data_IF_981280529713
#
_entry.id   IF_981280529713
#
_cell.length_a   1.000
_cell.length_b   1.000
_cell.length_c   1.000
_cell.angle_alpha   90.00
_cell.angle_beta   90.00
_cell.angle_gamma   90.00
#
_symmetry.space_group_name_H-M   'P 1'
#
loop_
_entity.id
_entity.type
_entity.pdbx_description
1 polymer ?
#
# COMPACT_ATOMS: atom_id res chain seq x y z
N UNK A 1 24.78 23.71 -1.74
CA UNK A 1 23.92 24.52 -1.67
C UNK A 1 22.12 23.94 -1.75
N UNK A 2 21.67 23.88 -1.06
CA UNK A 2 20.42 22.67 -1.02
C UNK A 2 19.45 23.20 -1.52
N UNK A 3 19.20 23.87 -2.48
CA UNK A 3 17.51 24.86 -2.69
C UNK A 3 16.48 23.85 -3.13
N UNK A 4 15.83 23.10 -1.75
CA UNK A 4 15.10 21.92 -1.86
C UNK A 4 13.80 22.84 -1.19
N UNK A 5 13.92 23.71 -0.49
CA UNK A 5 12.68 24.47 0.11
C UNK A 5 12.87 25.52 -0.97
N UNK A 6 11.11 25.64 -1.33
CA UNK A 6 10.91 26.69 -2.03
C UNK A 6 9.68 26.91 -1.98
N UNK A 7 9.26 27.50 -0.42
CA UNK A 7 7.76 27.88 0.09
C UNK A 7 7.79 28.79 1.16
N UNK A 8 6.97 30.04 1.28
CA UNK A 8 7.62 30.86 2.34
C UNK A 8 7.07 30.40 3.59
N UNK A 9 7.14 29.03 3.74
CA UNK A 9 6.34 28.12 5.09
C UNK A 9 8.18 27.62 5.89
N UNK A 10 8.05 27.71 6.75
CA UNK A 10 8.99 26.95 7.31
C UNK A 10 9.13 25.46 7.28
N UNK A 11 10.49 24.85 7.30
CA UNK A 11 10.60 23.29 6.80
C UNK A 11 9.26 22.66 8.07
N UNK A 12 9.55 22.98 8.99
CA UNK A 12 8.22 22.17 9.69
C UNK A 12 6.97 21.97 9.64
N UNK A 13 6.78 22.93 9.07
CA UNK A 13 4.78 23.45 8.06
C UNK A 13 4.81 21.99 7.46
N UNK A 14 5.74 22.08 6.65
CA UNK A 14 5.50 21.41 5.43
C UNK A 14 5.82 19.96 6.02
N UNK A 15 6.64 19.95 6.84
CA UNK A 15 6.66 18.30 7.32
C UNK A 15 5.03 17.84 7.97
N UNK A 16 4.56 18.59 8.72
CA UNK A 16 3.34 18.33 9.14
C UNK A 16 2.21 18.35 8.33
N UNK A 17 1.70 19.50 7.29
CA UNK A 17 1.20 18.81 6.24
C UNK A 17 1.52 17.09 5.34
N UNK A 18 2.90 16.81 5.12
CA UNK A 18 2.97 15.43 4.77
C UNK A 18 2.35 14.89 5.72
N UNK A 19 2.76 14.98 7.16
CA UNK A 19 2.38 13.66 8.17
C UNK A 19 1.37 13.92 7.49
N UNK A 20 0.36 14.72 7.96
CA UNK A 20 -1.31 14.34 8.01
C UNK A 20 -1.76 13.88 6.42
N UNK A 21 -1.38 14.02 5.50
CA UNK A 21 -1.50 13.31 4.32
C UNK A 21 -1.44 11.68 4.15
N UNK A 22 -0.22 11.67 5.33
CA UNK A 22 0.20 10.25 4.90
C UNK A 22 -0.81 9.40 6.07
N UNK A 23 -1.20 10.14 6.90
CA UNK A 23 -1.98 9.29 8.02
C UNK A 23 -3.62 9.33 6.94
N UNK A 24 -4.03 10.43 6.08
CA UNK A 24 -5.27 10.40 5.43
C UNK A 24 -5.29 8.69 4.46
N UNK A 25 -3.85 8.75 3.53
CA UNK A 25 -4.04 8.19 3.04
C UNK A 25 -3.87 6.79 3.15
N UNK A 26 -3.00 6.69 4.61
CA UNK A 26 -2.78 5.24 4.98
C UNK A 26 -4.20 4.80 5.36
N UNK A 27 -5.24 5.98 5.93
CA UNK A 27 -6.28 5.21 6.37
C UNK A 27 -7.44 4.71 5.36
N UNK A 28 -7.30 5.11 4.32
CA UNK A 28 -7.77 5.00 3.10
C UNK A 28 -7.30 3.47 2.31
N UNK A 29 -5.97 3.24 1.93
CA UNK A 29 -5.51 2.21 1.79
C UNK A 29 -5.55 1.42 2.57
N UNK A 30 -5.88 1.34 4.02
CA UNK A 30 -5.94 0.12 4.81
C UNK A 30 -7.96 0.09 4.55
N UNK A 31 -8.70 1.02 4.34
CA UNK A 31 -9.90 0.13 4.09
C UNK A 31 -10.19 -0.53 3.19
N UNK A 32 -9.42 0.14 2.00
CA UNK A 32 -9.02 -0.54 0.21
C UNK A 32 -8.80 -1.89 0.56
N UNK A 33 -7.58 -2.48 0.96
CA UNK A 33 -6.95 -2.89 1.32
C UNK A 33 -7.60 -4.29 1.93
N UNK A 34 -8.23 -3.97 2.71
CA UNK A 34 -9.53 -4.70 4.34
C UNK A 34 -10.23 -5.74 3.18
N UNK A 35 -11.04 -4.66 2.71
CA UNK A 35 -12.14 -4.64 1.21
C UNK A 35 -11.67 -6.16 0.17
N UNK A 36 -10.21 -5.74 -0.34
CA UNK A 36 -9.82 -6.50 -1.21
C UNK A 36 -9.51 -7.81 -0.92
N UNK A 37 -9.20 -7.81 0.67
CA UNK A 37 -8.76 -8.85 1.40
C UNK A 37 -10.19 -10.21 1.25
N UNK A 38 -11.27 -9.39 2.26
CA UNK A 38 -12.57 -9.96 2.41
C UNK A 38 -13.08 -10.15 0.70
N UNK A 39 -13.29 -9.46 -0.17
CA UNK A 39 -13.50 -9.86 -1.31
C UNK A 39 -12.95 -10.81 -2.37
N UNK A 40 -11.32 -11.61 -1.92
CA UNK A 40 -10.68 -12.33 -2.44
C UNK A 40 -10.76 -13.97 -1.71
N UNK A 41 -11.05 -13.73 -0.25
CA UNK A 41 -11.52 -14.25 0.57
C UNK A 41 -12.66 -15.38 0.46
N UNK A 42 -13.85 -14.52 0.07
CA UNK A 42 -15.21 -14.85 -0.71
C UNK A 42 -15.00 -15.85 -1.77
N UNK A 43 -14.09 -15.72 -2.33
CA UNK A 43 -13.49 -16.83 -3.82
C UNK A 43 -13.52 -17.91 -3.40
N UNK A 44 -14.43 -18.80 -3.82
CA UNK A 44 -14.54 -20.28 -3.87
C UNK A 44 -15.05 -20.67 -2.06
N UNK A 45 -15.70 -20.05 -2.02
CA UNK A 45 -17.07 -19.95 -0.57
C UNK A 45 -18.20 -20.76 -0.46
N UNK A 46 -19.01 -20.37 -1.82
CA UNK A 46 -19.97 -20.28 -2.13
C UNK A 46 -20.01 -21.43 -3.39
N UNK A 47 -20.88 -22.93 -2.23
CA UNK A 47 -20.74 -23.71 -3.38
C UNK A 47 -21.72 -24.16 -4.14
N UNK A 48 -22.59 -23.18 -4.57
CA UNK A 48 -23.41 -22.93 -5.60
C UNK A 48 -23.03 -22.40 -6.97
N UNK A 49 -21.65 -21.77 -6.59
CA UNK A 49 -21.00 -21.13 -7.85
C UNK A 49 -20.29 -21.94 -8.58
N UNK A 50 -20.57 -22.14 -9.63
CA UNK A 50 -20.36 -23.46 -10.58
C UNK A 50 -19.21 -22.98 -11.49
N UNK A 51 -19.34 -21.19 -11.60
CA UNK A 51 -18.27 -20.39 -12.83
C UNK A 51 -18.08 -19.56 -12.17
N UNK A 52 -16.63 -19.02 -11.90
CA UNK A 52 -16.02 -17.51 -10.82
C UNK A 52 -15.44 -16.63 -11.31
N UNK A 53 -15.66 -17.09 -12.83
CA UNK A 53 -15.26 -15.53 -13.75
C UNK A 53 -16.18 -13.81 -13.49
N UNK A 54 -16.98 -14.02 -13.33
CA UNK A 54 -17.75 -12.64 -12.90
C UNK A 54 -17.13 -12.31 -11.41
N UNK A 55 -17.43 -12.74 -10.69
CA UNK A 55 -16.52 -12.75 -9.06
C UNK A 55 -15.28 -12.36 -9.20
N UNK A 56 -14.33 -13.53 -9.65
CA UNK A 56 -12.83 -12.67 -10.21
C UNK A 56 -12.79 -11.55 -10.81
N UNK A 57 -13.83 -11.08 -12.14
CA UNK A 57 -13.60 -9.90 -12.56
C UNK A 57 -14.09 -8.39 -11.63
N UNK A 58 -14.87 -8.89 -10.71
CA UNK A 58 -15.57 -7.72 -9.77
C UNK A 58 -14.18 -7.62 -8.74
N UNK A 59 -13.04 -8.57 -8.46
CA UNK A 59 -12.60 -8.50 -7.18
C UNK A 59 -11.33 -7.81 -8.06
N UNK A 60 -11.04 -8.16 -9.27
CA UNK A 60 -9.78 -7.74 -10.72
C UNK A 60 -10.16 -5.99 -10.60
N UNK A 61 -11.59 -5.79 -10.58
CA UNK A 61 -11.57 -4.12 -10.53
C UNK A 61 -11.07 -3.12 -9.35
N UNK A 62 -11.57 -4.22 -8.36
CA UNK A 62 -11.17 -3.86 -6.90
C UNK A 62 -9.56 -3.43 -6.92
N UNK A 63 -8.67 -4.96 -6.95
CA UNK A 63 -7.64 -4.93 -7.12
C UNK A 63 -6.77 -3.41 -8.20
N UNK A 64 -7.48 -3.60 -9.36
CA UNK A 64 -6.90 -2.64 -9.85
C UNK A 64 -6.43 -1.34 -9.72
N UNK A 65 -8.44 -1.02 -8.80
CA UNK A 65 -8.32 0.47 -8.03
C UNK A 65 -7.01 0.89 -6.88
N UNK A 66 -7.35 -0.29 -5.88
CA UNK A 66 -6.07 -0.24 -4.68
C UNK A 66 -4.81 -0.08 -5.25
N UNK A 67 -4.14 -1.04 -6.41
CA UNK A 67 -3.07 -0.92 -6.69
C UNK A 67 -2.54 0.47 -7.46
N UNK A 68 -3.47 1.27 -8.39
CA UNK A 68 -3.20 2.72 -8.59
C UNK A 68 -3.14 3.57 -7.76
N UNK A 69 -4.30 3.25 -6.57
CA UNK A 69 -3.76 3.81 -5.15
C UNK A 69 -2.19 4.09 -4.82
N UNK A 70 -2.14 3.00 -4.31
CA UNK A 70 -1.03 2.38 -3.62
C UNK A 70 0.56 2.87 -4.62
N UNK A 71 0.16 2.79 -6.16
CA UNK A 71 1.48 3.44 -6.63
C UNK A 71 1.28 5.02 -6.65
N UNK A 72 0.61 5.79 -6.75
CA UNK A 72 0.80 6.84 -6.71
C UNK A 72 1.24 7.06 -4.86
N UNK A 73 0.56 6.40 -4.29
CA UNK A 73 1.16 6.46 -2.60
C UNK A 73 2.37 6.61 -2.53
N UNK A 74 2.92 4.99 -2.92
CA UNK A 74 4.52 4.63 -2.64
C UNK A 74 5.23 5.99 -3.45
N UNK A 75 5.19 6.00 -4.74
CA UNK A 75 5.57 7.59 -5.66
C UNK A 75 5.72 8.80 -5.04
N UNK A 76 4.78 9.26 -3.85
CA UNK A 76 4.64 10.20 -3.42
C UNK A 76 6.04 10.09 -2.16
N UNK A 77 5.52 8.82 -1.25
CA UNK A 77 6.31 8.64 -0.60
C UNK A 77 8.07 8.79 -0.57
N UNK A 78 8.21 8.35 -2.00
CA UNK A 78 9.97 8.29 -2.52
C UNK A 78 10.08 9.53 -2.94
N UNK A 79 9.69 10.48 -3.55
CA UNK A 79 9.44 11.46 -4.11
C UNK A 79 9.68 12.84 -3.01
N UNK A 80 9.03 12.68 -1.70
CA UNK A 80 8.64 13.63 -0.90
C UNK A 80 8.72 13.16 0.47
N UNK A 81 7.98 12.40 1.41
CA UNK A 81 8.13 12.13 2.44
C UNK A 81 9.46 11.44 3.07
N UNK A 82 9.94 10.33 2.44
CA UNK A 82 11.61 9.73 2.97
C UNK A 82 12.82 10.52 2.30
N UNK A 83 12.53 11.97 1.82
CA UNK A 83 13.31 12.95 1.73
C UNK A 83 13.51 13.82 2.94
N UNK A 84 12.00 14.33 3.47
CA UNK A 84 11.89 14.89 4.41
C UNK A 84 11.92 14.24 5.90
N UNK A 85 11.85 12.34 5.96
CA UNK A 85 12.11 12.05 7.14
C UNK A 85 13.69 11.92 7.58
N UNK A 86 14.42 11.50 6.23
CA UNK A 86 15.74 11.51 6.46
C UNK A 86 16.64 12.75 6.70
N UNK A 87 16.13 13.89 6.11
CA UNK A 87 16.15 15.10 6.61
C UNK A 87 16.14 15.83 8.26
N UNK A 88 15.04 15.22 8.90
CA UNK A 88 14.46 15.32 10.04
C UNK A 88 15.58 14.80 11.06
N UNK A 89 15.78 13.26 11.29
CA UNK A 89 16.17 12.08 11.49
C UNK A 89 17.73 12.51 11.79
N UNK A 90 18.10 13.34 10.09
CA UNK A 90 19.82 12.69 10.13
C UNK A 90 19.89 11.81 9.65
N UNK A 91 19.03 10.84 9.01
CA UNK A 91 18.91 9.38 8.53
C UNK A 91 19.75 9.45 7.80
N UNK A 92 19.81 8.21 6.86
CA UNK A 92 20.42 7.87 5.38
C UNK A 92 19.05 7.18 4.88
N UNK A 93 18.51 7.45 3.70
CA UNK A 93 17.24 7.17 2.58
C UNK A 93 17.93 5.12 2.47
N UNK A 94 18.84 5.03 2.26
CA UNK A 94 19.08 3.58 2.53
C UNK A 94 18.25 2.37 3.27
N UNK A 95 18.15 3.15 4.43
CA UNK A 95 17.24 2.08 5.43
C UNK A 95 16.12 2.06 5.24
N UNK A 96 15.12 2.72 3.83
CA UNK A 96 13.98 2.48 4.30
C UNK A 96 13.73 1.56 2.82
N UNK A 97 15.34 1.43 2.00
CA UNK A 97 15.31 0.27 1.04
C UNK A 97 14.27 -1.42 1.51
N UNK A 98 14.58 -1.59 2.64
CA UNK A 98 13.82 -3.15 3.03
C UNK A 98 12.83 -2.88 3.07
N UNK A 99 11.82 -1.90 3.74
CA UNK A 99 11.05 -1.93 2.87
C UNK A 99 9.67 -1.19 2.15
N UNK A 100 10.83 -0.96 1.15
CA UNK A 100 10.47 -0.53 -0.45
C UNK A 100 10.89 -2.69 -0.96
N UNK A 101 11.21 -2.76 -0.45
CA UNK A 101 11.55 -4.26 -0.96
C UNK A 101 10.09 -5.26 -0.68
N UNK A 102 10.03 -5.10 0.40
CA UNK A 102 8.31 -5.80 1.19
C UNK A 102 7.25 -5.03 0.15
N UNK A 103 7.44 -3.94 0.01
CA UNK A 103 6.10 -3.00 -0.73
C UNK A 103 6.12 -3.77 -2.00
N UNK A 104 7.36 -3.31 -3.02
CA UNK A 104 7.42 -4.30 -4.41
C UNK A 104 7.03 -5.58 -4.53
N UNK A 105 7.23 -6.47 -3.19
CA UNK A 105 6.49 -8.09 -3.33
C UNK A 105 4.92 -8.29 -2.95
N UNK A 106 4.86 -7.52 -2.17
CA UNK A 106 3.05 -7.10 -2.17
C UNK A 106 2.34 -6.50 -3.97
N UNK A 107 3.25 -5.46 -4.02
CA UNK A 107 2.72 -5.62 -5.69
C UNK A 107 2.52 -6.52 -6.78
N UNK A 108 3.94 -7.08 -7.12
CA UNK A 108 3.91 -8.12 -7.49
C UNK A 108 3.23 -9.60 -7.66
N UNK A 109 2.03 -9.36 -6.23
CA UNK A 109 1.14 -10.31 -6.17
C UNK A 109 -0.05 -9.82 -6.14
N UNK A 110 -0.03 -8.31 -6.19
CA UNK A 110 -1.55 -7.65 -6.49
C UNK A 110 -1.15 -7.97 -8.23
N UNK A 111 -0.19 -7.80 -9.16
CA UNK A 111 -0.30 -7.84 -10.62
C UNK A 111 -0.33 -9.51 -11.17
N UNK A 112 0.20 -10.31 -10.11
CA UNK A 112 0.01 -11.95 -10.56
C UNK A 112 -1.43 -12.13 -10.70
N UNK A 113 -2.56 -11.56 -9.97
CA UNK A 113 -3.61 -11.99 -9.56
C UNK A 113 -4.59 -11.17 -10.73
N UNK A 114 -4.00 -10.22 -11.38
CA UNK A 114 -4.37 -8.88 -12.30
C UNK A 114 -4.12 -9.74 -13.53
N UNK A 115 -3.27 -10.07 -13.79
CA UNK A 115 -2.47 -10.95 -15.24
C UNK A 115 -3.22 -12.24 -15.29
N UNK A 116 -2.90 -12.91 -14.21
CA UNK A 116 -4.41 -14.55 -13.72
C UNK A 116 -5.42 -13.65 -14.32
N UNK A 117 -6.44 -13.10 -13.90
CA UNK A 117 -7.67 -12.79 -14.46
C UNK A 117 -7.61 -12.46 -16.18
N UNK A 118 -6.84 -12.12 -16.31
CA UNK A 118 -6.64 -11.35 -17.74
C UNK A 118 -6.74 -12.39 -18.65
N UNK A 119 -5.66 -13.71 -18.12
CA UNK A 119 -5.24 -15.16 -19.10
C UNK A 119 -6.80 -15.48 -18.83
N UNK A 120 -8.09 -15.44 -18.45
CA UNK A 120 -9.10 -16.31 -18.61
C UNK A 120 -9.74 -16.57 -19.73
N UNK A 121 -9.65 -17.75 -20.16
CA UNK A 121 -10.41 -17.82 -21.62
C UNK A 121 -11.39 -18.85 -21.74
N UNK A 122 -11.57 -19.34 -20.42
CA UNK A 122 -12.29 -21.05 -20.07
C UNK A 122 -13.37 -20.54 -18.87
N UNK A 123 -14.28 -21.05 -18.77
CA UNK A 123 -14.97 -21.50 -17.08
C UNK A 123 -13.71 -21.57 -16.52
N UNK A 124 -13.74 -21.03 -14.84
CA UNK A 124 -12.76 -20.79 -13.90
C UNK A 124 -13.56 -21.61 -12.78
N UNK A 125 -13.46 -22.95 -12.36
CA UNK A 125 -13.80 -23.14 -11.29
C UNK A 125 -13.08 -23.23 -9.95
N UNK A 126 -14.28 -23.69 -9.06
CA UNK A 126 -13.79 -23.18 -7.17
C UNK A 126 -12.26 -23.21 -7.30
N UNK A 127 -11.49 -24.36 -7.35
CA UNK A 127 -10.01 -24.62 -6.96
C UNK A 127 -9.42 -23.37 -7.72
N UNK A 128 -9.50 -23.61 -9.34
CA UNK A 128 -8.57 -22.61 -10.07
C UNK A 128 -9.02 -21.10 -9.36
N UNK A 129 -10.11 -20.82 -9.01
CA UNK A 129 -10.43 -19.45 -8.60
C UNK A 129 -9.94 -19.15 -7.13
N UNK A 130 -9.85 -20.12 -6.21
CA UNK A 130 -9.00 -20.01 -5.50
C UNK A 130 -7.27 -20.04 -5.26
N UNK A 131 -7.27 -20.48 -6.13
CA UNK A 131 -5.79 -20.02 -6.48
C UNK A 131 -5.48 -19.07 -7.17
N UNK A 132 -5.76 -18.42 -7.52
CA UNK A 132 -5.88 -17.09 -8.25
C UNK A 132 -6.02 -15.71 -7.35
N UNK A 133 -7.09 -15.69 -6.32
CA UNK A 133 -7.48 -15.38 -5.22
C UNK A 133 -6.42 -15.15 -4.03
N UNK A 134 -5.32 -16.32 -4.39
CA UNK A 134 -4.47 -16.21 -3.19
C UNK A 134 -3.82 -15.37 -3.15
N UNK A 135 -2.95 -14.82 -4.78
CA UNK A 135 -2.15 -13.74 -4.66
C UNK A 135 -2.36 -12.61 -3.79
N UNK A 136 -4.13 -12.35 -3.83
CA UNK A 136 -3.97 -11.19 -3.18
C UNK A 136 -4.42 -11.16 -1.72
N UNK A 137 -4.57 -12.66 -1.49
CA UNK A 137 -4.20 -13.23 0.19
C UNK A 137 -2.87 -13.02 0.84
N UNK A 138 -1.91 -13.61 -0.12
CA UNK A 138 -0.42 -13.27 0.22
C UNK A 138 0.15 -11.93 0.12
N UNK A 139 -0.66 -10.54 -0.93
CA UNK A 139 -0.13 -9.19 -0.63
C UNK A 139 -0.26 -8.91 1.22
N UNK A 140 -1.66 -9.21 1.11
CA UNK A 140 -2.46 -8.51 2.17
C UNK A 140 -1.29 -8.71 3.23
N UNK A 141 -0.72 -9.30 4.35
CA UNK A 141 -0.31 -9.63 5.12
C UNK A 141 0.99 -8.78 5.21
N UNK A 142 1.72 -8.56 3.67
CA UNK A 142 3.04 -7.84 3.68
C UNK A 142 2.55 -6.31 3.76
N UNK A 143 1.46 -6.07 3.23
CA UNK A 143 1.52 -4.10 3.11
C UNK A 143 0.64 -3.84 4.59
N UNK A 144 -0.10 -5.07 5.13
CA UNK A 144 -0.57 -4.52 6.54
C UNK A 144 0.99 -4.12 7.28
N UNK A 145 1.95 -5.02 7.41
CA UNK A 145 3.04 -5.23 7.62
C UNK A 145 3.87 -3.78 7.87
N UNK A 146 4.20 -3.67 6.30
CA UNK A 146 4.03 -2.22 5.57
C UNK A 146 3.98 -1.17 6.12
N UNK A 147 2.31 -0.68 6.51
CA UNK A 147 1.78 0.13 7.03
C UNK A 147 1.94 0.20 8.36
N UNK A 148 2.08 -0.56 9.37
CA UNK A 148 2.33 -0.21 10.50
C UNK A 148 3.79 0.13 10.60
N UNK A 149 5.17 -0.67 10.14
CA UNK A 149 6.39 0.05 10.64
C UNK A 149 6.37 1.30 10.20
N UNK A 150 5.65 1.95 8.97
CA UNK A 150 5.86 3.38 8.34
C UNK A 150 4.98 3.81 9.36
N UNK A 151 4.02 3.81 9.87
CA UNK A 151 3.33 4.34 10.95
C UNK A 151 4.20 4.80 12.84
N UNK A 152 5.01 3.29 12.92
CA UNK A 152 5.79 3.18 13.94
C UNK A 152 7.06 4.07 13.77
N UNK A 153 7.01 4.93 12.57
CA UNK A 153 7.99 5.74 12.23
C UNK A 153 7.69 7.01 12.25
N UNK A 154 6.43 7.24 12.01
CA UNK A 154 5.99 8.64 11.83
C UNK A 154 5.77 8.89 13.74
N UNK A 155 4.54 7.79 14.29
CA UNK A 155 4.73 8.03 15.74
C UNK A 155 6.27 8.55 16.72
N UNK A 156 7.62 8.09 16.04
CA UNK A 156 8.76 8.59 16.75
C UNK A 156 8.89 9.75 16.06
N UNK A 157 8.70 10.40 14.99
CA UNK A 157 8.93 11.58 14.63
C UNK A 157 8.12 12.43 15.57
N UNK A 158 6.98 12.19 15.70
CA UNK A 158 5.98 13.07 16.18
C UNK A 158 6.73 12.99 17.90
N UNK A 159 7.19 12.09 18.60
CA UNK A 159 7.83 12.03 19.95
C UNK A 159 8.85 12.90 20.01
N UNK A 160 9.97 12.67 19.16
CA UNK A 160 11.15 13.92 18.89
C UNK A 160 10.42 15.01 18.85
N UNK A 161 9.43 15.70 18.12
CA UNK A 161 9.17 16.92 17.57
C UNK A 161 8.58 17.64 19.00
N UNK A 162 7.69 16.28 20.35
CA UNK A 162 7.20 16.89 21.17
C UNK A 162 8.82 17.24 22.53
N UNK A 163 9.47 16.08 22.38
CA UNK A 163 10.69 16.08 22.91
C UNK A 163 11.66 17.63 23.13
N UNK A 164 11.53 18.72 21.98
CA UNK A 164 12.26 19.65 21.56
C UNK A 164 11.57 20.89 22.69
N UNK A 165 10.11 20.31 22.46
CA UNK A 165 9.55 21.65 23.50
C UNK A 165 9.32 23.08 22.03
N UNK A 166 7.81 22.63 21.68
CA UNK A 166 6.78 23.64 20.89
C UNK A 166 5.73 23.71 21.94
#
# INVERSE_FOLDING_TARGET
>A
MNTLFKSIGHPLYELNEAVQKLEDEHTLLQEGLTELYEAAEAIGRDEDIVNWVEALREVKRKAASFQKELEAHSTWEEEIMFPMIAWYFNEELEQFTLMEQEHELAEQFIHAFLEAVDGIVKPVFREEARLMASYLLQAYPILNHHFRKEQEIITAMADRSNAYGY
#
